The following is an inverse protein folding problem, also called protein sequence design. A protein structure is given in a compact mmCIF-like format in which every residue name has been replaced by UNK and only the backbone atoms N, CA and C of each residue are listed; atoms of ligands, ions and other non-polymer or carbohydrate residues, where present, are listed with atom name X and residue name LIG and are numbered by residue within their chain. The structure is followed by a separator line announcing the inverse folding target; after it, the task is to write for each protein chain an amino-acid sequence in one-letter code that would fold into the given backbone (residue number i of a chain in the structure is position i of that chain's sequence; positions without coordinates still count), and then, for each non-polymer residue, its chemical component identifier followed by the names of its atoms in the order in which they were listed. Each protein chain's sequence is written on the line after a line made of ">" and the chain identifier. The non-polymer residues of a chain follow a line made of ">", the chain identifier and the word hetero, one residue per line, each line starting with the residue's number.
data_IF_394132955348
#
_entry.id   IF_394132955348
#
_cell.length_a   1.000
_cell.length_b   1.000
_cell.length_c   1.000
_cell.angle_alpha   90.00
_cell.angle_beta   90.00
_cell.angle_gamma   90.00
#
_symmetry.space_group_name_H-M   'P 1'
#
loop_
_entity.id
_entity.type
_entity.pdbx_description
1 polymer ?
#
# COMPACT_ATOMS: atom_id res chain seq x y z
N UNK A 1 8.59 -8.06 11.62
CA UNK A 1 9.22 -9.42 11.61
C UNK A 1 9.20 -9.97 13.00
N UNK A 2 9.97 -11.27 12.72
CA UNK A 2 10.23 -12.07 14.24
C UNK A 2 11.23 -11.38 14.90
N UNK A 3 12.15 -10.69 14.24
CA UNK A 3 13.31 -10.02 14.38
C UNK A 3 13.19 -8.55 15.05
N UNK A 4 11.69 -8.17 14.62
CA UNK A 4 11.53 -6.46 15.63
C UNK A 4 11.79 -5.72 13.61
N UNK A 5 12.75 -6.53 12.70
CA UNK A 5 12.54 -5.22 11.47
C UNK A 5 11.44 -5.03 10.32
N UNK A 6 10.93 -3.87 10.27
CA UNK A 6 10.22 -3.09 9.22
C UNK A 6 10.27 -3.07 7.62
N UNK A 7 9.27 -3.64 6.99
CA UNK A 7 8.96 -3.28 5.47
C UNK A 7 8.06 -2.34 4.91
N UNK A 8 8.82 -1.75 3.95
CA UNK A 8 8.40 -0.66 3.50
C UNK A 8 8.23 -1.10 2.15
N UNK A 9 6.68 -1.35 1.74
CA UNK A 9 6.55 -1.92 0.25
C UNK A 9 6.82 -1.10 -0.63
N UNK A 10 7.90 -1.08 -2.08
CA UNK A 10 8.08 -0.44 -2.77
C UNK A 10 7.16 0.17 -3.25
N UNK A 11 6.73 1.07 -4.30
CA UNK A 11 6.08 1.66 -5.21
C UNK A 11 4.78 1.88 -5.00
N UNK A 12 4.04 1.36 -3.82
CA UNK A 12 2.42 1.81 -3.28
C UNK A 12 2.13 2.37 -1.99
N UNK A 13 1.30 3.57 -1.85
CA UNK A 13 1.22 4.08 -0.77
C UNK A 13 -0.56 3.63 -0.37
N UNK A 14 -0.88 3.58 0.96
CA UNK A 14 -2.23 3.38 1.64
C UNK A 14 -2.70 4.39 2.13
N UNK A 15 -3.92 5.10 2.51
CA UNK A 15 -4.28 6.08 3.08
C UNK A 15 -3.75 6.29 4.35
N UNK A 16 -3.13 7.54 4.77
CA UNK A 16 -2.39 7.98 6.20
C UNK A 16 -3.95 7.66 7.42
N UNK A 17 -3.37 6.46 8.57
CA UNK A 17 -3.59 6.38 9.64
C UNK A 17 -3.55 7.24 10.82
N UNK A 18 -2.69 8.10 10.84
CA UNK A 18 -1.99 8.45 11.82
C UNK A 18 -1.93 10.27 11.75
N UNK A 19 -1.91 11.16 12.89
CA UNK A 19 -1.93 12.35 12.30
C UNK A 19 -0.50 12.98 12.08
N UNK A 20 -0.45 13.70 11.20
CA UNK A 20 0.64 13.80 10.83
C UNK A 20 0.29 14.58 9.52
N UNK A 21 1.47 15.40 8.84
CA UNK A 21 1.44 16.18 7.70
C UNK A 21 1.09 15.56 6.41
N UNK A 22 1.35 14.12 6.47
CA UNK A 22 0.53 13.38 5.41
C UNK A 22 -0.92 13.48 5.19
N UNK A 23 -1.32 13.51 6.41
CA UNK A 23 -2.83 13.09 6.85
C UNK A 23 -3.19 14.61 6.15
N UNK A 24 -2.48 15.20 6.69
CA UNK A 24 -3.49 16.72 6.17
C UNK A 24 -3.00 17.28 4.61
N UNK A 25 -2.01 16.89 3.76
CA UNK A 25 -2.19 17.13 2.37
C UNK A 25 -3.36 16.12 2.08
N UNK A 26 -3.96 14.83 2.65
CA UNK A 26 -4.31 13.94 1.96
C UNK A 26 -5.75 14.34 1.96
N UNK A 27 -5.71 15.15 3.00
CA UNK A 27 -7.18 15.99 3.24
C UNK A 27 -7.32 16.97 2.22
N UNK A 28 -6.85 18.05 1.91
CA UNK A 28 -6.98 19.05 1.17
C UNK A 28 -6.55 18.76 0.13
N UNK A 29 -5.85 17.44 -0.44
CA UNK A 29 -6.57 17.09 -1.93
C UNK A 29 -7.53 16.09 -2.67
N UNK A 30 -8.01 15.56 -1.12
CA UNK A 30 -9.46 14.95 -1.63
C UNK A 30 -10.59 14.83 -1.03
N UNK A 31 -10.51 16.03 -0.26
CA UNK A 31 -11.77 17.24 0.19
C UNK A 31 -12.25 16.15 1.12
N UNK A 32 -11.74 15.02 1.67
CA UNK A 32 -11.68 14.56 2.62
C UNK A 32 -11.62 14.96 4.07
N UNK A 33 -12.53 15.00 5.07
CA UNK A 33 -11.94 14.73 6.10
C UNK A 33 -10.93 14.03 6.79
N UNK A 34 -10.50 14.52 7.89
CA UNK A 34 -9.15 13.34 8.06
C UNK A 34 -9.98 11.84 8.86
N UNK A 35 -10.74 11.59 9.49
CA UNK A 35 -11.32 10.80 10.38
C UNK A 35 -11.98 9.68 9.07
N UNK A 36 -12.25 10.11 7.72
CA UNK A 36 -12.32 9.42 7.53
C UNK A 36 -11.56 8.90 5.92
N UNK A 37 -10.21 9.69 6.51
CA UNK A 37 -9.22 9.18 5.75
C UNK A 37 -8.39 8.16 6.57
N UNK A 38 -8.53 8.43 7.71
CA UNK A 38 -8.02 7.24 8.75
C UNK A 38 -8.73 5.81 8.98
N UNK A 39 -10.02 6.02 8.85
CA UNK A 39 -10.64 5.10 8.61
C UNK A 39 -10.42 3.69 7.12
N UNK A 40 -10.45 4.77 6.05
CA UNK A 40 -9.78 3.85 5.11
C UNK A 40 -8.46 3.67 5.36
N UNK A 41 -7.61 3.89 5.77
CA UNK A 41 -6.18 3.11 6.12
C UNK A 41 -6.32 2.04 7.17
N UNK A 42 -6.66 2.41 8.09
CA UNK A 42 -7.13 1.41 8.79
C UNK A 42 -7.80 -0.08 7.99
N UNK A 43 -8.92 0.22 7.13
CA UNK A 43 -9.24 -0.88 6.31
C UNK A 43 -8.04 -1.35 5.03
N UNK A 44 -7.23 -0.35 4.51
CA UNK A 44 -6.40 -0.80 4.08
C UNK A 44 -5.18 -1.12 5.08
N UNK A 45 -4.41 -1.10 6.02
CA UNK A 45 -3.91 -1.78 7.09
C UNK A 45 -4.34 -3.49 7.48
N UNK A 46 -5.44 -3.75 7.76
CA UNK A 46 -6.46 -4.32 8.17
C UNK A 46 -6.36 -5.55 6.82
N UNK A 47 -6.71 -5.16 5.73
CA UNK A 47 -6.60 -5.87 4.58
C UNK A 47 -5.05 -6.71 4.04
N UNK A 48 -4.24 -5.58 4.48
CA UNK A 48 -2.59 -6.11 4.41
C UNK A 48 -2.03 -7.16 5.04
N UNK A 49 -2.83 -7.19 6.71
CA UNK A 49 -2.90 -7.93 7.86
C UNK A 49 -3.19 -9.07 7.64
N UNK A 50 -4.75 -9.36 7.00
CA UNK A 50 -5.40 -10.73 6.80
C UNK A 50 -4.32 -11.49 5.29
N UNK A 51 -4.13 -10.66 4.95
CA UNK A 51 -2.86 -10.95 3.61
C UNK A 51 -1.91 -11.80 3.94
N UNK A 52 -1.40 -11.14 4.99
CA UNK A 52 0.60 -11.85 5.00
C UNK A 52 0.36 -12.03 6.24
N UNK A 53 -0.12 -11.97 7.44
CA UNK A 53 -0.04 -12.36 8.79
C UNK A 53 -0.13 -14.05 8.94
N UNK A 54 0.47 -14.79 9.61
CA UNK A 54 1.13 -16.03 10.10
C UNK A 54 1.74 -16.40 8.67
N UNK A 55 1.66 -16.07 7.54
CA UNK A 55 2.31 -16.36 6.20
C UNK A 55 4.27 -16.55 6.48
N UNK A 56 4.83 -17.35 5.93
CA UNK A 56 6.36 -16.78 5.37
C UNK A 56 6.32 -16.01 4.45
N UNK A 57 7.21 -15.36 4.04
CA UNK A 57 7.20 -14.31 3.02
C UNK A 57 8.63 -14.01 2.11
N UNK A 58 8.91 -13.94 1.17
CA UNK A 58 10.12 -13.58 0.76
C UNK A 58 10.13 -12.40 -0.04
N UNK A 59 11.44 -11.38 0.72
CA UNK A 59 12.16 -10.38 0.89
C UNK A 59 12.66 -10.21 -0.58
N UNK A 60 12.43 -9.48 -1.79
CA UNK A 60 13.18 -9.23 -2.56
C UNK A 60 13.30 -7.56 -2.64
N UNK A 61 15.03 -7.16 -3.19
CA UNK A 61 15.37 -5.91 -3.38
C UNK A 61 14.70 -5.63 -4.79
N UNK A 62 14.56 -4.32 -5.00
CA UNK A 62 14.48 -3.34 -6.47
C UNK A 62 16.47 -3.11 -6.50
N UNK A 63 16.43 -3.29 -7.90
CA UNK A 63 18.02 -3.72 -8.35
C UNK A 63 18.25 -1.77 -8.56
N UNK A 64 19.46 -1.04 -8.14
CA UNK A 64 19.60 0.22 -7.51
C UNK A 64 18.51 0.82 -7.33
N UNK A 65 18.01 0.36 -6.25
CA UNK A 65 17.20 1.09 -5.22
C UNK A 65 18.01 1.05 -3.51
N UNK A 66 17.41 1.68 -2.97
CA UNK A 66 18.10 1.98 -1.28
C UNK A 66 17.56 0.48 -0.40
N UNK A 67 18.81 0.08 0.10
CA UNK A 67 18.29 -0.90 0.79
C UNK A 67 17.07 -0.73 2.05
N UNK A 68 17.01 0.46 2.38
CA UNK A 68 16.45 1.09 4.19
C UNK A 68 15.79 2.69 3.36
N UNK A 69 14.67 2.58 4.05
CA UNK A 69 14.59 4.05 3.93
C UNK A 69 14.95 4.83 4.96
N UNK A 70 14.96 6.46 5.27
CA UNK A 70 15.67 7.28 6.15
C UNK A 70 14.96 6.95 7.79
N UNK A 71 13.53 5.89 7.98
CA UNK A 71 13.09 4.92 8.96
C UNK A 71 13.64 3.70 9.41
N UNK A 72 14.64 3.34 8.70
CA UNK A 72 14.92 2.32 8.87
C UNK A 72 14.21 1.45 8.13
N UNK A 73 13.45 1.35 7.65
CA UNK A 73 12.26 0.25 7.07
C UNK A 73 12.82 -0.46 5.53
N UNK A 74 13.34 -1.67 5.67
CA UNK A 74 13.72 -2.44 4.27
C UNK A 74 12.90 -2.35 2.99
N UNK A 75 13.51 -1.60 2.41
CA UNK A 75 12.75 -1.19 0.88
C UNK A 75 12.47 -2.34 0.17
N UNK A 76 11.36 -3.15 0.31
CA UNK A 76 10.73 -4.57 -0.32
C UNK A 76 10.03 -4.75 -1.34
N UNK A 77 10.40 -5.73 -2.39
CA UNK A 77 8.95 -6.38 -3.08
C UNK A 77 8.41 -7.47 -2.10
N UNK A 78 7.35 -8.03 -1.99
CA UNK A 78 6.97 -8.77 -1.48
C UNK A 78 6.45 -10.21 -1.43
N UNK A 79 6.96 -11.59 -1.77
CA UNK A 79 6.04 -12.43 -2.10
C UNK A 79 5.54 -13.37 -1.13
N UNK A 80 4.14 -14.32 -1.48
CA UNK A 80 4.03 -15.12 -0.43
C UNK A 80 4.67 -16.54 -1.31
N UNK A 81 4.43 -17.91 -0.47
CA UNK A 81 5.44 -18.86 -0.79
C UNK A 81 4.32 -19.77 -2.17
N UNK A 82 2.81 -18.98 -2.28
CA UNK A 82 2.03 -19.74 -3.11
C UNK A 82 2.59 -18.75 -4.70
N UNK A 83 3.16 -17.52 -4.24
CA UNK A 83 3.66 -16.85 -5.64
C UNK A 83 3.09 -15.76 -5.79
N UNK A 84 1.97 -15.50 -4.75
CA UNK A 84 1.26 -14.13 -4.89
C UNK A 84 2.08 -12.64 -4.36
N UNK A 85 2.51 -11.98 -5.28
CA UNK A 85 2.96 -10.77 -5.47
C UNK A 85 1.90 -9.49 -4.39
N UNK A 86 2.50 -9.50 -3.34
CA UNK A 86 1.87 -8.95 -2.19
C UNK A 86 1.74 -7.42 -2.89
N UNK A 87 2.97 -6.36 -3.17
CA UNK A 87 2.54 -5.65 -3.88
C UNK A 87 1.44 -5.12 -4.56
N UNK A 88 1.59 -6.23 -5.69
CA UNK A 88 0.80 -6.20 -7.00
C UNK A 88 -0.83 -6.05 -6.46
N UNK A 89 -1.10 -7.28 -5.64
CA UNK A 89 -2.19 -7.80 -5.14
C UNK A 89 -3.04 -6.57 -4.11
N UNK A 90 -2.25 -6.11 -3.48
CA UNK A 90 -3.02 -4.56 -2.80
C UNK A 90 -3.50 -3.21 -3.52
N UNK A 91 -2.63 -3.42 -5.00
CA UNK A 91 -3.04 -2.21 -5.65
C UNK A 91 -4.85 -2.88 -6.37
N UNK A 92 -4.25 -4.13 -6.54
CA UNK A 92 -5.18 -5.02 -7.68
C UNK A 92 -6.81 -4.94 -6.95
N UNK A 93 -6.85 -4.95 -5.66
CA UNK A 93 -7.77 -5.29 -5.01
C UNK A 93 -8.10 -4.06 -3.97
N UNK A 94 -7.72 -3.02 -5.01
CA UNK A 94 -8.01 -1.36 -4.21
C UNK A 94 -7.83 -0.80 -3.09
N UNK A 95 -6.79 -1.27 -2.17
CA UNK A 95 -6.26 -1.11 -1.38
C UNK A 95 -5.12 -0.09 -1.19
N UNK A 96 -4.49 0.09 -1.87
CA UNK A 96 -3.35 0.95 -2.08
C UNK A 96 -3.29 1.87 -3.80
N UNK A 97 -2.96 3.18 -3.38
CA UNK A 97 -2.27 3.82 -4.61
C UNK A 97 -1.18 3.67 -4.88
N UNK A 98 -0.85 3.66 -6.61
CA UNK A 98 0.59 3.71 -6.50
C UNK A 98 1.49 5.04 -6.37
N UNK A 99 2.79 4.81 -5.65
CA UNK A 99 3.78 5.86 -5.06
C UNK A 99 4.01 6.68 -6.52
N UNK A 100 3.29 6.93 -7.41
CA UNK A 100 4.06 7.70 -8.84
C UNK A 100 5.58 8.51 -8.27
N UNK A 101 6.18 8.44 -7.38
CA UNK A 101 7.69 9.23 -7.56
C UNK A 101 8.40 7.65 -7.23
N UNK A 102 8.03 6.82 -7.16
CA UNK A 102 9.01 5.51 -7.47
C UNK A 102 9.63 5.22 -8.74
N UNK A 103 10.72 5.30 -8.79
CA UNK A 103 11.41 5.38 -10.19
C UNK A 103 11.86 3.54 -9.95
N UNK A 104 11.01 2.67 -10.09
CA UNK A 104 11.16 1.32 -10.03
C UNK A 104 10.24 0.57 -11.52
N UNK A 105 11.36 -0.91 -11.28
CA UNK A 105 11.00 -1.36 -12.49
C UNK A 105 9.44 -1.64 -12.52
N UNK A 106 8.26 -1.73 -11.62
CA UNK A 106 7.17 -2.48 -11.27
C UNK A 106 6.49 -1.26 -11.29
N UNK A 107 6.35 -0.40 -12.03
CA UNK A 107 5.66 1.20 -12.00
C UNK A 107 4.48 0.88 -13.32
N UNK A 108 4.94 0.69 -14.10
CA UNK A 108 4.05 0.53 -15.55
C UNK A 108 2.37 -0.78 -14.77
N UNK A 109 3.04 -1.44 -14.38
CA UNK A 109 2.37 -2.95 -13.64
C UNK A 109 1.33 -2.59 -12.86
N UNK A 110 1.78 -1.69 -12.08
CA UNK A 110 0.67 -0.95 -11.16
C UNK A 110 0.18 -0.01 -11.19
N UNK A 111 0.63 0.90 -12.04
CA UNK A 111 -0.64 1.86 -12.55
C UNK A 111 -1.65 1.39 -13.58
N UNK A 112 -1.44 -0.16 -13.93
CA UNK A 112 -2.86 -0.74 -14.61
C UNK A 112 -3.03 -1.36 -14.19
N UNK A 113 -2.67 -2.17 -13.05
CA UNK A 113 -3.66 -2.76 -11.35
C UNK A 113 -4.36 -1.62 -10.92
N UNK A 114 -3.70 -0.09 -10.59
CA UNK A 114 -4.47 0.91 -9.89
C UNK A 114 -5.64 1.34 -10.94
N UNK A 115 -5.83 1.24 -12.32
CA UNK A 115 -6.91 1.78 -13.15
C UNK A 115 -8.26 0.87 -12.98
N UNK A 116 -7.62 -0.47 -13.18
CA UNK A 116 -8.56 -2.02 -12.78
C UNK A 116 -9.13 -1.66 -11.89
N UNK A 117 -8.72 -1.35 -10.61
CA UNK A 117 -9.26 -1.11 -9.53
C UNK A 117 -10.34 -0.20 -9.46
N UNK A 118 -9.88 0.82 -9.82
CA UNK A 118 -10.79 2.10 -9.98
C UNK A 118 -12.30 1.70 -11.07
N UNK A 119 -11.60 1.27 -11.79
CA UNK A 119 -12.60 0.94 -13.02
C UNK A 119 -13.60 -0.03 -12.31
N UNK A 120 -12.99 -0.83 -11.80
CA UNK A 120 -13.71 -2.12 -11.35
C UNK A 120 -14.27 -1.46 -9.61
N UNK A 121 -14.40 -0.61 -9.22
CA UNK A 121 -14.69 -0.30 -7.40
C UNK A 121 -14.51 -1.38 -6.76
N UNK A 122 -12.77 -1.82 -6.99
CA UNK A 122 -12.70 -2.19 -6.02
C UNK A 122 -12.26 -1.76 -4.81
N UNK A 123 -12.06 -2.98 -3.53
CA UNK A 123 -12.05 -2.19 -2.04
C UNK A 123 -12.33 -0.70 -1.78
N UNK A 124 -11.00 0.16 -1.89
CA UNK A 124 -11.21 1.57 -1.33
C UNK A 124 -11.98 2.04 -2.68
N UNK A 125 -12.20 2.06 -3.52
CA UNK A 125 -12.54 2.56 -4.87
C UNK A 125 -14.34 2.40 -4.89
N UNK A 126 -14.51 1.59 -4.07
CA UNK A 126 -16.05 1.55 -4.11
C UNK A 126 -16.95 1.66 -3.00
N UNK A 127 -16.91 0.75 -2.29
CA UNK A 127 -17.19 0.86 -0.30
C UNK A 127 -16.78 0.00 0.44
N UNK A 128 -16.04 0.46 1.37
CA UNK A 128 -15.21 -0.39 2.59
C UNK A 128 -16.31 0.67 3.98
N UNK A 129 -16.81 0.19 4.58
CA UNK A 129 -17.93 0.03 5.67
C UNK A 129 -18.23 1.43 5.43
N UNK A 130 -19.10 1.70 4.31
CA UNK A 130 -19.82 2.97 4.18
C UNK A 130 -19.13 3.93 3.56
N UNK A 131 -17.80 3.73 3.51
CA UNK A 131 -16.49 5.01 2.80
C UNK A 131 -16.10 4.55 1.82
N UNK A 132 -15.37 5.75 0.99
CA UNK A 132 -15.27 5.41 -0.38
C UNK A 132 -13.60 6.45 -0.80
N UNK A 133 -12.83 6.31 -1.11
CA UNK A 133 -11.99 6.57 -1.66
C UNK A 133 -12.10 7.41 -3.06
#
# INVERSE_FOLDING_TARGET
>A
MSDGSKVRLIGIDTPEKYDSDKLNRESDMTGRDKETIKKLGEAASEYVRKLVEGKRVTLVRESGYEDKDKYNRLLRYVYLEDGTFVNARIIEDGYANVYNAAQVSKINEFKRLEREARENKRGLWGEVNGLRQ
#
